data_IF_346363640965
#
_entry.id   IF_346363640965
#
_cell.length_a   1.000
_cell.length_b   1.000
_cell.length_c   1.000
_cell.angle_alpha   90.00
_cell.angle_beta   90.00
_cell.angle_gamma   90.00
#
_symmetry.space_group_name_H-M   'P 1'
#
loop_
_entity.id
_entity.type
_entity.pdbx_description
1 polymer ?
#
# COMPACT_ATOMS: atom_id res chain seq x y z
N UNK A 1 -17.18 -11.65 14.14
CA UNK A 1 -18.33 -11.33 13.36
C UNK A 1 -18.23 -12.82 12.29
N UNK A 2 -19.19 -13.52 12.04
CA UNK A 2 -19.41 -14.54 10.46
C UNK A 2 -19.89 -13.70 9.43
N UNK A 3 -18.56 -13.98 8.25
CA UNK A 3 -19.57 -13.28 7.13
C UNK A 3 -20.46 -14.06 6.56
N UNK A 4 -20.64 -15.46 6.71
CA UNK A 4 -21.39 -16.95 6.20
C UNK A 4 -20.76 -16.93 4.74
N UNK A 5 -21.48 -17.31 3.88
CA UNK A 5 -21.32 -17.74 2.37
C UNK A 5 -21.01 -16.29 1.64
N UNK A 6 -19.92 -16.42 1.26
CA UNK A 6 -19.43 -14.96 0.70
C UNK A 6 -18.83 -15.14 -0.42
N UNK A 7 -19.27 -14.04 -2.13
CA UNK A 7 -18.69 -13.70 -2.87
C UNK A 7 -18.34 -12.69 -3.02
N UNK A 8 -17.48 -12.44 -4.26
CA UNK A 8 -16.67 -11.11 -4.85
C UNK A 8 -17.14 -10.57 -5.61
N UNK A 9 -17.92 -9.22 -6.07
CA UNK A 9 -18.01 -8.73 -6.74
C UNK A 9 -17.28 -7.46 -7.71
N UNK A 10 -16.82 -7.90 -8.64
CA UNK A 10 -16.01 -6.05 -9.18
C UNK A 10 -17.24 -5.23 -9.50
N UNK A 11 -16.83 -4.09 -9.39
CA UNK A 11 -16.95 -3.13 -9.90
C UNK A 11 -16.90 -2.94 -11.31
N UNK A 12 -18.45 -2.86 -12.23
CA UNK A 12 -18.40 -2.82 -14.02
C UNK A 12 -17.71 -1.43 -14.52
N UNK A 13 -17.30 -0.51 -14.21
CA UNK A 13 -16.93 0.71 -14.42
C UNK A 13 -15.38 0.71 -14.35
N UNK A 14 -14.35 1.53 -15.14
CA UNK A 14 -13.31 1.76 -14.87
C UNK A 14 -13.18 2.71 -14.04
N UNK A 15 -11.56 2.48 -13.27
CA UNK A 15 -11.29 3.39 -12.03
C UNK A 15 -10.92 4.86 -12.84
N UNK A 16 -11.27 6.25 -12.23
CA UNK A 16 -10.55 7.37 -12.41
C UNK A 16 -9.55 7.54 -12.74
N UNK A 17 -8.87 7.81 -13.75
CA UNK A 17 -7.24 8.53 -13.30
C UNK A 17 -7.07 9.78 -12.67
N UNK A 18 -5.51 9.93 -12.25
CA UNK A 18 -5.59 11.26 -11.95
C UNK A 18 -4.71 12.49 -12.90
N UNK A 19 -5.16 11.55 -14.27
CA UNK A 19 -3.82 12.34 -15.09
C UNK A 19 -4.47 13.79 -15.18
N UNK A 20 -6.09 14.67 -15.09
CA UNK A 20 -6.09 16.18 -15.16
C UNK A 20 -5.29 16.98 -14.16
N UNK A 21 -5.35 16.29 -12.48
CA UNK A 21 -4.29 16.90 -11.83
C UNK A 21 -3.05 16.51 -11.48
N UNK A 22 -2.60 15.72 -12.42
CA UNK A 22 -1.03 15.46 -12.98
C UNK A 22 -0.83 16.55 -13.85
N UNK A 23 -1.35 16.87 -14.55
CA UNK A 23 -1.57 17.60 -15.85
C UNK A 23 -1.30 19.41 -15.43
N UNK A 24 -2.11 19.23 -14.47
CA UNK A 24 -2.98 21.12 -14.21
C UNK A 24 -1.76 21.53 -12.69
N UNK A 25 -1.07 20.51 -12.06
CA UNK A 25 -0.06 20.59 -10.66
C UNK A 25 0.95 21.68 -11.31
N UNK A 26 0.88 22.77 -11.92
CA UNK A 26 1.65 23.84 -11.94
C UNK A 26 0.93 24.79 -10.64
N UNK A 27 1.56 25.02 -9.75
CA UNK A 27 1.09 26.36 -8.91
C UNK A 27 1.05 27.32 -9.43
N UNK A 28 0.64 28.63 -9.18
CA UNK A 28 0.40 29.55 -8.79
C UNK A 28 1.72 30.30 -9.23
N UNK A 29 1.52 31.69 -10.02
CA UNK A 29 2.35 32.56 -10.28
C UNK A 29 1.36 33.96 -10.36
N UNK A 30 1.41 34.55 -8.82
CA UNK A 30 0.40 35.56 -9.19
C UNK A 30 1.57 36.58 -9.41
N UNK A 31 0.98 37.84 -10.41
CA UNK A 31 1.03 39.04 -10.87
C UNK A 31 2.55 39.20 -11.74
N UNK A 32 2.38 39.42 -12.79
CA UNK A 32 2.86 40.18 -13.70
C UNK A 32 2.82 39.42 -15.55
N UNK A 33 1.79 41.19 -16.09
CA UNK A 33 1.24 40.92 -17.30
C UNK A 33 2.42 41.08 -18.05
N UNK A 34 2.20 40.53 -19.27
CA UNK A 34 2.12 41.21 -20.77
C UNK A 34 3.11 40.31 -22.11
N UNK A 35 1.91 39.47 -22.79
CA UNK A 35 2.95 39.51 -24.29
C UNK A 35 4.16 38.78 -24.41
N UNK A 36 3.60 37.61 -25.27
CA UNK A 36 4.96 37.53 -26.39
C UNK A 36 4.69 35.87 -27.00
N UNK A 37 3.46 36.59 -27.88
CA UNK A 37 3.04 35.26 -29.15
C UNK A 37 4.14 34.50 -29.58
N UNK A 38 4.45 33.13 -29.70
CA UNK A 38 4.53 32.07 -30.84
C UNK A 38 4.27 30.95 -30.69
N UNK A 39 3.57 30.35 -31.56
CA UNK A 39 2.66 29.25 -31.83
C UNK A 39 4.16 28.19 -31.85
N UNK A 40 4.25 27.31 -31.09
CA UNK A 40 5.56 26.28 -30.89
C UNK A 40 4.14 25.32 -30.51
N UNK A 41 3.77 24.60 -31.62
CA UNK A 41 3.06 23.15 -31.89
C UNK A 41 3.96 22.33 -31.02
N UNK A 42 3.96 21.91 -29.86
CA UNK A 42 4.69 21.29 -28.89
C UNK A 42 3.97 19.69 -29.71
N UNK A 43 4.28 19.09 -30.58
CA UNK A 43 3.76 17.95 -30.88
C UNK A 43 4.12 17.28 -29.24
N UNK A 44 2.92 17.05 -29.08
CA UNK A 44 2.77 15.51 -28.63
C UNK A 44 2.98 14.61 -29.66
N UNK A 45 4.10 13.85 -29.80
CA UNK A 45 4.73 13.37 -30.62
C UNK A 45 4.02 12.17 -30.54
N UNK A 46 3.29 11.79 -30.82
CA UNK A 46 2.22 10.16 -31.25
C UNK A 46 3.79 9.02 -30.91
N UNK A 47 4.01 9.30 -29.96
CA UNK A 47 4.83 7.53 -29.44
C UNK A 47 3.58 7.12 -29.98
N UNK A 48 3.76 6.18 -30.67
CA UNK A 48 3.09 5.00 -31.64
C UNK A 48 2.86 3.63 -30.57
N UNK A 49 2.66 4.22 -29.66
CA UNK A 49 2.27 3.37 -28.10
C UNK A 49 1.35 2.27 -28.39
N UNK A 50 1.22 0.88 -28.93
CA UNK A 50 0.41 0.17 -29.29
C UNK A 50 0.00 -0.68 -28.62
N UNK A 51 0.79 -1.02 -27.33
CA UNK A 51 -0.12 -1.36 -26.02
C UNK A 51 -0.94 -0.18 -25.47
N UNK A 52 -2.13 -0.86 -24.74
CA UNK A 52 -2.94 -0.33 -23.71
C UNK A 52 -2.04 0.19 -22.19
N UNK A 53 -1.30 -0.39 -22.01
CA UNK A 53 -0.82 -0.37 -20.47
C UNK A 53 0.23 1.58 -21.10
N UNK A 54 0.90 0.58 -22.25
CA UNK A 54 1.84 2.12 -22.61
C UNK A 54 1.28 3.47 -23.00
N UNK A 55 -0.43 3.33 -23.46
CA UNK A 55 -0.78 4.10 -23.76
C UNK A 55 -1.82 5.11 -22.21
N UNK A 56 -2.05 4.27 -21.32
CA UNK A 56 -2.04 4.94 -20.22
C UNK A 56 -0.79 5.65 -19.46
N UNK A 57 0.32 5.59 -19.99
CA UNK A 57 1.27 5.93 -18.82
C UNK A 57 1.78 7.15 -20.05
N UNK A 58 1.82 7.26 -21.18
CA UNK A 58 2.17 8.26 -22.35
C UNK A 58 1.77 9.52 -21.88
N UNK A 59 0.57 9.98 -21.36
CA UNK A 59 -0.15 11.28 -21.11
C UNK A 59 0.66 11.83 -20.02
N UNK A 60 1.09 10.76 -19.04
CA UNK A 60 1.79 11.13 -17.80
C UNK A 60 3.38 11.52 -18.23
N UNK A 61 3.85 10.51 -18.88
CA UNK A 61 5.61 11.01 -19.62
C UNK A 61 5.13 12.16 -20.23
N UNK A 62 4.05 12.83 -21.13
CA UNK A 62 4.12 14.09 -21.97
C UNK A 62 4.16 15.04 -21.12
N UNK A 63 3.13 15.48 -19.88
CA UNK A 63 3.37 16.18 -18.84
C UNK A 63 4.79 16.59 -18.09
N UNK A 64 5.61 15.23 -17.78
CA UNK A 64 7.13 15.22 -16.82
C UNK A 64 7.87 16.08 -18.22
N UNK A 65 8.05 15.11 -19.82
CA UNK A 65 9.25 15.82 -20.46
C UNK A 65 8.68 16.87 -20.86
N UNK A 66 7.55 18.10 -21.01
CA UNK A 66 7.92 19.24 -21.62
C UNK A 66 9.48 20.06 -21.09
N UNK A 67 10.08 20.35 -22.18
CA UNK A 67 11.40 20.65 -21.60
C UNK A 67 11.03 22.53 -21.11
N UNK A 68 11.78 22.69 -19.97
CA UNK A 68 11.65 24.14 -20.24
C UNK A 68 12.99 24.69 -20.78
N UNK A 69 12.34 25.39 -21.92
CA UNK A 69 13.37 25.73 -23.07
C UNK A 69 14.16 26.66 -22.18
N UNK A 70 15.20 26.58 -22.44
CA UNK A 70 16.54 27.47 -22.11
C UNK A 70 16.02 29.13 -23.56
N UNK A 71 15.76 29.85 -22.82
CA UNK A 71 15.44 31.37 -23.52
C UNK A 71 16.74 31.48 -23.06
N UNK A 72 17.81 32.31 -23.32
CA UNK A 72 18.86 33.04 -23.38
C UNK A 72 18.39 34.42 -23.11
N UNK A 73 17.55 34.84 -22.10
CA UNK A 73 17.07 36.12 -21.77
C UNK A 73 16.05 36.45 -20.69
N UNK A 74 15.80 36.52 -19.91
CA UNK A 74 15.37 36.43 -18.38
C UNK A 74 13.64 36.78 -18.76
N UNK A 75 13.39 35.66 -18.37
CA UNK A 75 11.59 35.36 -17.43
C UNK A 75 11.21 33.82 -17.22
N UNK A 76 10.87 34.12 -15.88
CA UNK A 76 10.51 32.78 -15.69
C UNK A 76 9.93 31.80 -16.13
N UNK A 77 10.46 31.00 -16.10
CA UNK A 77 10.01 29.66 -17.24
C UNK A 77 8.26 28.96 -16.31
N UNK A 78 7.52 29.42 -16.62
CA UNK A 78 5.79 29.35 -16.75
C UNK A 78 5.98 27.84 -17.67
N UNK A 79 5.88 26.19 -17.05
CA UNK A 79 5.65 25.52 -17.52
C UNK A 79 4.05 25.80 -18.50
N UNK A 80 4.00 25.76 -19.86
CA UNK A 80 2.37 25.37 -20.61
C UNK A 80 1.65 24.83 -19.59
N UNK A 81 0.71 25.35 -19.08
CA UNK A 81 -0.31 24.29 -18.48
C UNK A 81 -1.42 23.86 -19.95
N UNK A 82 -1.49 22.67 -20.29
CA UNK A 82 -1.83 21.99 -21.25
C UNK A 82 -3.13 22.15 -21.83
N UNK A 83 -3.70 22.75 -23.00
CA UNK A 83 -4.86 23.29 -22.96
C UNK A 83 -5.85 22.74 -22.71
N UNK A 84 -7.36 22.69 -21.70
CA UNK A 84 -8.41 21.65 -21.61
C UNK A 84 -8.67 20.80 -22.43
N UNK A 85 -8.80 20.99 -23.69
CA UNK A 85 -9.35 20.16 -24.59
C UNK A 85 -8.28 19.47 -24.99
N UNK A 86 -7.14 19.51 -24.84
CA UNK A 86 -6.25 18.28 -25.09
C UNK A 86 -6.12 17.31 -23.57
N UNK A 87 -6.27 17.93 -22.19
CA UNK A 87 -6.28 17.16 -20.84
C UNK A 87 -7.63 16.44 -21.26
N UNK A 88 -8.83 16.75 -22.21
CA UNK A 88 -10.11 16.04 -22.31
C UNK A 88 -9.54 14.78 -22.76
N UNK A 89 -9.26 15.26 -24.33
CA UNK A 89 -8.74 14.48 -25.48
C UNK A 89 -7.80 12.68 -24.17
N UNK A 90 -7.04 13.27 -23.84
CA UNK A 90 -5.99 12.36 -23.01
C UNK A 90 -6.62 11.50 -21.76
N UNK A 91 -7.45 12.04 -21.03
CA UNK A 91 -8.58 11.68 -20.17
C UNK A 91 -9.36 10.86 -20.56
N UNK A 92 -9.95 10.77 -21.88
CA UNK A 92 -11.09 10.16 -22.69
C UNK A 92 -9.99 8.71 -22.84
N UNK A 93 -8.48 8.74 -23.76
CA UNK A 93 -8.19 7.88 -23.88
C UNK A 93 -7.43 7.04 -22.56
N UNK A 94 -7.32 7.34 -21.75
CA UNK A 94 -6.45 6.94 -20.70
C UNK A 94 -8.14 5.83 -19.94
N UNK A 95 -8.55 6.75 -19.81
CA UNK A 95 -10.36 5.80 -19.50
C UNK A 95 -10.65 4.51 -20.42
N UNK A 96 -10.62 4.64 -22.13
CA UNK A 96 -10.72 3.78 -22.67
C UNK A 96 -9.73 2.39 -22.27
N UNK A 97 -8.60 3.28 -21.98
CA UNK A 97 -7.15 1.81 -22.25
C UNK A 97 -7.34 1.21 -20.31
N UNK A 98 -7.41 2.23 -19.57
CA UNK A 98 -8.14 1.46 -18.35
C UNK A 98 -9.46 0.42 -18.10
N UNK A 99 -10.47 0.45 -19.00
CA UNK A 99 -11.61 0.05 -19.26
C UNK A 99 -10.57 -1.78 -20.06
N UNK A 100 -10.04 -1.41 -20.77
CA UNK A 100 -9.60 -2.52 -21.38
C UNK A 100 -8.65 -3.79 -20.27
N UNK A 101 -8.24 -2.66 -19.10
CA UNK A 101 -7.27 -3.75 -17.71
C UNK A 101 -7.78 -4.39 -16.58
N UNK A 102 -9.17 -4.24 -16.88
CA UNK A 102 -10.34 -4.91 -16.41
C UNK A 102 -9.79 -5.23 -14.53
N UNK A 103 -9.48 -3.34 -14.28
CA UNK A 103 -8.80 -3.36 -13.35
C UNK A 103 -9.11 -4.31 -11.88
N UNK A 104 -10.93 -3.44 -11.76
CA UNK A 104 -11.66 -4.37 -10.73
C UNK A 104 -11.75 -5.74 -10.22
N UNK A 105 -11.78 -6.39 -11.41
CA UNK A 105 -12.14 -8.08 -11.54
C UNK A 105 -10.43 -8.59 -11.50
N UNK A 106 -9.87 -7.70 -11.98
CA UNK A 106 -8.36 -8.42 -11.54
C UNK A 106 -7.92 -8.36 -9.80
N UNK A 107 -8.41 -7.49 -9.75
CA UNK A 107 -8.02 -7.81 -8.47
C UNK A 107 -9.01 -8.09 -7.59
N UNK A 108 -10.44 -8.62 -7.46
CA UNK A 108 -11.57 -8.98 -7.00
C UNK A 108 -11.32 -10.77 -6.80
N UNK A 109 -10.55 -11.35 -8.43
CA UNK A 109 -9.68 -12.52 -8.16
C UNK A 109 -8.28 -12.32 -7.47
N UNK A 110 -7.73 -11.48 -7.49
CA UNK A 110 -6.64 -11.78 -6.58
C UNK A 110 -7.11 -11.44 -4.76
N UNK A 111 -8.53 -10.78 -4.29
CA UNK A 111 -8.93 -10.94 -3.19
C UNK A 111 -9.31 -12.31 -3.01
N UNK A 112 -9.94 -12.82 -4.26
CA UNK A 112 -10.30 -14.53 -3.38
C UNK A 112 -9.34 -15.46 -3.57
N UNK A 113 -8.25 -15.45 -4.66
CA UNK A 113 -6.80 -16.10 -4.47
C UNK A 113 -6.12 -15.98 -2.52
N UNK A 114 -6.19 -14.78 -2.37
CA UNK A 114 -5.61 -14.45 -1.33
C UNK A 114 -6.25 -15.15 -0.03
N UNK A 115 -7.73 -14.76 -0.04
CA UNK A 115 -8.58 -15.68 1.19
C UNK A 115 -8.64 -16.77 0.84
N UNK A 116 -8.69 -17.38 -0.17
CA UNK A 116 -8.10 -19.16 -0.05
C UNK A 116 -6.96 -19.46 0.57
N UNK A 117 -5.82 -18.79 0.08
CA UNK A 117 -3.78 -18.97 0.16
C UNK A 117 -3.86 -19.02 1.74
N UNK A 118 -4.64 -17.67 2.41
CA UNK A 118 -4.57 -17.27 3.53
C UNK A 118 -5.72 -17.47 4.60
N UNK A 119 -6.66 -18.27 4.20
CA UNK A 119 -7.80 -18.04 5.12
C UNK A 119 -7.81 -19.24 4.88
N UNK A 120 -7.77 -20.02 3.72
CA UNK A 120 -9.05 -21.63 3.37
C UNK A 120 -10.22 -21.46 3.19
N UNK A 121 -10.55 -20.16 3.15
CA UNK A 121 -11.91 -19.70 2.62
C UNK A 121 -11.80 -19.49 0.71
N UNK A 122 -13.09 -20.18 0.75
CA UNK A 122 -12.86 -19.72 -1.03
C UNK A 122 -14.23 -18.86 -1.12
N UNK A 123 -14.37 -17.85 -2.17
CA UNK A 123 -14.82 -16.74 -2.61
C UNK A 123 -15.17 -16.77 -4.08
N UNK A 124 -16.19 -17.06 -4.55
CA UNK A 124 -15.79 -17.10 -5.71
C UNK A 124 -16.28 -15.71 -6.48
N UNK A 125 -15.83 -15.26 -7.52
CA UNK A 125 -15.92 -14.04 -8.07
C UNK A 125 -16.97 -14.18 -9.22
N UNK A 126 -18.23 -12.57 -8.64
CA UNK A 126 -19.03 -12.62 -9.53
C UNK A 126 -18.87 -11.14 -9.99
N UNK A 127 -18.55 -11.92 -12.00
CA UNK A 127 -17.86 -11.02 -12.47
C UNK A 127 -18.96 -9.86 -13.00
N UNK A 128 -20.26 -10.45 -12.90
CA UNK A 128 -21.07 -9.25 -13.56
C UNK A 128 -22.49 -8.55 -12.51
N UNK A 129 -22.02 -9.30 -11.25
CA UNK A 129 -22.85 -8.56 -10.38
C UNK A 129 -22.90 -6.72 -9.51
N UNK A 130 -21.50 -6.62 -9.56
CA UNK A 130 -20.91 -5.52 -8.83
C UNK A 130 -21.64 -4.26 -9.42
N UNK A 131 -21.58 -3.20 -8.77
CA UNK A 131 -22.09 -1.84 -8.91
C UNK A 131 -21.88 -1.82 -10.52
N UNK A 132 -23.22 -1.25 -11.50
CA UNK A 132 -22.72 -0.86 -12.56
C UNK A 132 -21.99 0.70 -13.00
N UNK A 133 -22.18 1.42 -11.73
CA UNK A 133 -21.64 2.72 -11.63
C UNK A 133 -21.12 3.65 -10.13
N UNK A 134 -20.96 4.32 -9.67
CA UNK A 134 -19.89 4.89 -8.43
C UNK A 134 -20.97 4.79 -7.73
N UNK A 135 -22.06 5.50 -7.46
CA UNK A 135 -23.42 5.43 -6.76
C UNK A 135 -24.54 4.42 -6.84
N UNK A 136 -24.11 3.31 -7.60
CA UNK A 136 -25.39 1.93 -7.83
C UNK A 136 -25.64 1.25 -6.38
N UNK A 137 -26.50 0.87 -5.98
CA UNK A 137 -26.49 -0.06 -4.93
C UNK A 137 -27.45 -1.45 -6.20
N UNK A 138 -26.72 -2.50 -6.59
CA UNK A 138 -27.40 -3.46 -6.77
C UNK A 138 -27.94 -4.41 -6.20
N UNK A 139 -29.19 -4.71 -6.50
CA UNK A 139 -29.97 -5.73 -5.50
C UNK A 139 -29.55 -7.17 -5.27
N UNK A 140 -29.03 -7.32 -4.08
CA UNK A 140 -28.10 -9.01 -4.19
C UNK A 140 -29.10 -10.14 -3.66
N UNK A 141 -31.04 -9.33 -3.29
CA UNK A 141 -31.60 -10.42 -2.55
C UNK A 141 -32.01 -11.58 -3.22
N UNK A 142 -31.71 -11.70 -4.73
CA UNK A 142 -31.62 -12.85 -5.28
C UNK A 142 -30.83 -14.14 -4.76
N UNK A 143 -29.40 -13.48 -4.82
CA UNK A 143 -28.81 -13.80 -3.89
C UNK A 143 -28.51 -14.82 -2.49
N UNK A 144 -29.45 -14.06 -1.88
CA UNK A 144 -29.47 -14.33 -0.48
C UNK A 144 -31.01 -15.97 -0.53
N UNK A 145 -31.47 -16.03 -1.60
CA UNK A 145 -32.29 -17.48 -1.99
C UNK A 145 -31.30 -18.42 -2.14
N UNK A 146 -30.21 -18.13 -2.94
CA UNK A 146 -28.97 -18.90 -3.32
C UNK A 146 -28.14 -19.46 -2.47
N UNK A 147 -28.61 -18.94 -1.11
CA UNK A 147 -27.83 -19.29 0.59
C UNK A 147 -26.77 -18.66 0.18
N UNK A 148 -26.42 -17.51 -0.47
CA UNK A 148 -25.27 -16.62 -0.23
C UNK A 148 -25.73 -15.33 0.82
N UNK A 149 -24.79 -15.41 1.81
CA UNK A 149 -24.85 -14.26 2.88
C UNK A 149 -24.77 -12.81 3.02
N UNK A 150 -23.49 -12.97 2.11
CA UNK A 150 -22.57 -11.27 1.94
C UNK A 150 -21.95 -11.24 0.65
N UNK A 151 -22.03 -10.29 0.05
CA UNK A 151 -21.07 -9.70 -1.11
C UNK A 151 -20.13 -8.67 -0.56
N UNK A 152 -18.91 -9.30 -0.80
CA UNK A 152 -17.49 -8.68 -0.81
C UNK A 152 -17.50 -7.27 -2.22
N UNK A 153 -18.22 -6.24 -2.26
CA UNK A 153 -18.32 -5.64 -3.70
C UNK A 153 -16.52 -4.79 -3.39
N UNK A 154 -15.88 -4.87 -4.74
CA UNK A 154 -14.46 -4.43 -4.88
C UNK A 154 -14.47 -3.28 -6.01
N UNK A 155 -14.18 -2.17 -5.61
CA UNK A 155 -14.13 -1.16 -6.22
C UNK A 155 -12.90 -0.41 -6.54
N UNK A 156 -12.41 -0.34 -7.60
CA UNK A 156 -11.18 0.43 -7.73
C UNK A 156 -11.97 2.19 -7.87
N UNK A 157 -11.26 3.03 -7.28
CA UNK A 157 -11.84 4.01 -7.51
C UNK A 157 -11.17 5.35 -8.16
N UNK A 158 -9.64 4.93 -7.67
CA UNK A 158 -8.53 6.19 -8.12
C UNK A 158 -7.12 5.27 -8.97
N UNK A 159 -6.90 5.65 -9.70
CA UNK A 159 -5.37 4.67 -10.68
C UNK A 159 -4.38 6.12 -11.06
N UNK A 160 -3.54 5.88 -10.89
CA UNK A 160 -2.18 7.10 -11.59
C UNK A 160 -1.40 6.95 -10.85
N UNK A 161 -0.67 8.08 -11.04
CA UNK A 161 0.91 8.73 -10.48
C UNK A 161 0.87 9.56 -9.47
N UNK A 162 1.80 9.96 -8.77
CA UNK A 162 1.99 11.10 -7.81
C UNK A 162 3.56 11.31 -8.37
N UNK A 163 3.98 12.51 -7.55
CA UNK A 163 5.47 13.20 -8.06
C UNK A 163 5.65 13.96 -9.05
N UNK A 164 7.13 13.93 -9.19
CA UNK A 164 7.56 14.91 -10.54
C UNK A 164 8.88 14.63 -11.18
N UNK A 165 9.92 14.62 -10.94
CA UNK A 165 11.29 13.84 -11.60
C UNK A 165 10.90 12.66 -11.50
N UNK A 166 11.27 11.89 -10.39
CA UNK A 166 10.77 11.05 -9.72
C UNK A 166 9.02 10.14 -9.62
N UNK A 167 8.39 9.26 -10.25
CA UNK A 167 7.09 9.18 -10.17
C UNK A 167 6.74 7.84 -9.17
N UNK A 168 5.62 7.90 -8.42
CA UNK A 168 5.21 6.79 -7.78
C UNK A 168 3.87 6.30 -8.41
N UNK A 169 3.52 4.76 -8.91
CA UNK A 169 2.14 4.75 -8.83
C UNK A 169 1.37 4.33 -7.59
N UNK A 170 0.06 4.46 -7.98
CA UNK A 170 -0.99 4.57 -6.81
C UNK A 170 -2.02 3.80 -7.68
N UNK A 171 -3.06 3.22 -6.31
CA UNK A 171 -3.85 2.77 -6.38
C UNK A 171 -5.00 2.50 -5.39
N UNK A 172 -6.17 3.57 -5.64
CA UNK A 172 -7.58 3.31 -4.31
C UNK A 172 -8.36 2.12 -4.63
N UNK A 173 -8.65 1.29 -3.96
CA UNK A 173 -9.79 0.42 -3.60
C UNK A 173 -10.54 0.98 -2.50
N UNK A 174 -11.84 0.70 -2.60
CA UNK A 174 -12.90 0.85 -1.85
C UNK A 174 -13.96 -0.87 -1.98
N UNK A 175 -14.00 -1.12 -1.03
CA UNK A 175 -14.62 -2.38 -0.47
C UNK A 175 -15.50 -2.04 0.89
N UNK A 176 -16.74 -3.14 0.20
CA UNK A 176 -17.85 -2.92 1.11
C UNK A 176 -18.23 -4.02 1.11
N UNK A 177 -18.95 -4.60 2.26
CA UNK A 177 -19.43 -5.98 2.26
C UNK A 177 -21.00 -5.81 3.02
N UNK A 178 -21.82 -6.02 1.97
CA UNK A 178 -23.02 -5.83 2.01
C UNK A 178 -23.58 -7.49 2.15
N UNK A 179 -24.70 -7.29 3.17
CA UNK A 179 -25.24 -8.37 4.02
C UNK A 179 -26.91 -8.74 2.67
N UNK A 180 -26.75 -9.76 1.95
CA UNK A 180 -27.99 -9.89 0.83
C UNK A 180 -29.11 -10.10 1.22
N UNK A 181 -29.71 -9.97 2.62
CA UNK A 181 -30.75 -10.88 3.04
C UNK A 181 -31.78 -9.34 3.36
N UNK A 182 -30.94 -7.88 3.32
CA UNK A 182 -31.29 -7.03 3.79
C UNK A 182 -30.64 -5.69 2.80
N UNK A 183 -29.50 -6.07 2.22
CA UNK A 183 -29.05 -5.21 1.21
C UNK A 183 -28.21 -3.59 1.79
N UNK A 184 -28.31 -4.07 3.12
CA UNK A 184 -27.26 -3.31 3.80
C UNK A 184 -25.80 -3.11 3.81
N UNK A 185 -25.29 -2.61 3.61
CA UNK A 185 -23.54 -2.67 4.04
C UNK A 185 -23.44 -2.39 5.58
N UNK A 186 -22.51 -3.39 5.53
CA UNK A 186 -22.70 -4.08 6.96
C UNK A 186 -20.88 -3.58 7.34
N UNK A 187 -19.84 -3.20 6.16
CA UNK A 187 -18.60 -2.86 6.53
C UNK A 187 -18.61 -1.68 5.13
N UNK A 188 -17.50 -1.04 5.22
CA UNK A 188 -16.93 0.29 4.13
C UNK A 188 -15.58 0.25 4.54
N UNK A 189 -14.71 0.40 3.88
CA UNK A 189 -12.90 0.67 4.33
C UNK A 189 -12.70 1.00 2.40
N UNK A 190 -11.67 2.01 2.87
CA UNK A 190 -10.62 2.54 1.32
C UNK A 190 -9.64 1.54 2.22
N UNK A 191 -9.21 0.94 1.14
CA UNK A 191 -7.63 0.50 0.68
C UNK A 191 -6.65 1.66 -0.16
N UNK A 192 -5.57 1.70 -0.33
CA UNK A 192 -4.35 2.05 -1.01
C UNK A 192 -3.29 1.68 -0.88
N UNK A 193 -3.01 1.48 -2.41
CA UNK A 193 -1.34 1.05 -2.77
C UNK A 193 -0.79 2.18 -3.32
N UNK A 194 0.44 2.06 -2.87
CA UNK A 194 1.60 3.21 -3.53
C UNK A 194 2.81 2.89 -3.89
N UNK A 195 3.42 2.74 -4.98
CA UNK A 195 4.63 1.99 -4.90
C UNK A 195 6.34 3.04 -4.67
N UNK A 196 7.12 2.95 -4.84
CA UNK A 196 8.55 3.57 -4.73
C UNK A 196 8.02 4.81 -5.71
N UNK A 197 8.90 5.70 -5.82
CA UNK A 197 9.27 6.86 -6.76
C UNK A 197 10.79 6.12 -7.43
N UNK A 198 10.06 6.14 -8.97
CA UNK A 198 11.04 5.69 -10.08
C UNK A 198 10.94 7.32 -11.18
N UNK A 199 12.36 7.01 -11.63
CA UNK A 199 12.36 8.06 -13.13
C UNK A 199 10.97 7.76 -13.99
N UNK A 200 10.66 8.69 -14.66
CA UNK A 200 9.47 8.91 -15.30
C UNK A 200 10.13 8.05 -16.49
N UNK A 201 10.81 8.14 -16.87
CA UNK A 201 11.34 7.05 -18.43
C UNK A 201 11.62 5.50 -18.11
N UNK A 202 11.80 5.40 -16.95
CA UNK A 202 11.77 3.77 -16.87
C UNK A 202 10.57 3.43 -16.47
N UNK A 203 9.04 4.22 -16.39
CA UNK A 203 7.90 3.57 -16.63
C UNK A 203 7.12 2.81 -18.03
N UNK A 204 7.78 3.98 -18.97
CA UNK A 204 7.78 3.21 -20.57
C UNK A 204 8.64 2.76 -21.44
N UNK A 205 10.09 2.20 -20.45
CA UNK A 205 10.69 1.62 -20.94
C UNK A 205 10.36 -0.26 -21.30
N UNK A 206 10.62 -1.01 -21.82
CA UNK A 206 10.24 -2.40 -22.02
C UNK A 206 8.93 -2.50 -22.30
N UNK A 207 8.37 -1.56 -23.31
CA UNK A 207 6.56 -1.64 -23.27
C UNK A 207 6.22 -1.58 -21.59
N UNK A 208 6.01 -0.71 -21.14
CA UNK A 208 5.63 -0.77 -19.74
C UNK A 208 5.55 -2.02 -18.91
N UNK A 209 6.99 -1.99 -18.37
CA UNK A 209 7.13 -3.43 -17.63
C UNK A 209 7.22 -3.23 -16.43
N UNK A 210 7.27 -1.65 -16.05
CA UNK A 210 7.26 -1.58 -14.23
C UNK A 210 5.91 -1.14 -14.61
N UNK A 211 5.19 -0.97 -15.24
CA UNK A 211 3.87 -0.56 -15.16
C UNK A 211 3.21 -1.83 -14.42
N UNK A 212 3.44 -2.88 -15.74
CA UNK A 212 2.61 -4.22 -15.44
C UNK A 212 3.16 -4.85 -14.04
N UNK A 213 3.93 -4.82 -13.71
CA UNK A 213 4.86 -5.29 -12.30
C UNK A 213 4.31 -4.72 -11.24
N UNK A 214 3.95 -3.35 -11.36
CA UNK A 214 3.14 -2.26 -10.09
C UNK A 214 2.01 -2.65 -9.79
N UNK A 215 1.20 -2.72 -11.28
CA UNK A 215 -0.12 -3.22 -11.29
C UNK A 215 -0.47 -4.29 -11.08
N UNK A 216 0.84 -5.68 -10.90
CA UNK A 216 0.60 -6.89 -10.06
C UNK A 216 0.81 -6.87 -8.67
N UNK A 217 2.10 -6.52 -8.25
CA UNK A 217 2.04 -5.43 -7.23
C UNK A 217 1.00 -4.67 -6.36
N UNK A 218 0.48 -4.17 -7.21
CA UNK A 218 -0.84 -3.32 -6.39
C UNK A 218 -1.80 -4.28 -5.92
N UNK A 219 -2.16 -5.35 -6.92
CA UNK A 219 -3.29 -6.57 -6.64
C UNK A 219 -3.11 -7.30 -5.67
N UNK A 220 -2.05 -7.70 -5.65
CA UNK A 220 -1.17 -8.66 -4.62
C UNK A 220 -1.32 -8.09 -3.62
N UNK A 221 -0.42 -6.98 -3.32
CA UNK A 221 -1.07 -5.83 -2.42
C UNK A 221 -2.42 -5.67 -1.46
N UNK A 222 -3.21 -5.33 -2.58
CA UNK A 222 -4.08 -4.96 -1.75
C UNK A 222 -5.32 -5.63 -1.06
N UNK A 223 -4.83 -6.95 -2.32
CA UNK A 223 -5.85 -8.37 -1.46
C UNK A 223 -5.00 -9.03 -0.49
N UNK A 224 -4.03 -8.94 -0.55
CA UNK A 224 -3.18 -9.28 0.89
C UNK A 224 -3.72 -8.56 2.29
N UNK A 225 -3.88 -7.01 1.79
CA UNK A 225 -4.22 -6.07 2.66
C UNK A 225 -5.94 -6.39 3.52
N UNK A 226 -6.72 -6.21 2.37
CA UNK A 226 -7.97 -6.75 2.42
C UNK A 226 -8.38 -7.71 3.08
N UNK A 227 -7.72 -8.71 2.75
CA UNK A 227 -8.15 -10.14 3.13
C UNK A 227 -7.38 -10.20 4.88
N UNK A 228 -6.38 -9.55 5.04
CA UNK A 228 -6.37 -9.33 6.45
C UNK A 228 -6.71 -8.64 7.46
N UNK A 229 -7.37 -7.50 6.72
CA UNK A 229 -8.19 -6.99 7.54
C UNK A 229 -9.72 -7.28 7.66
N UNK A 230 -10.54 -8.00 6.75
CA UNK A 230 -11.52 -8.32 7.14
C UNK A 230 -11.68 -10.00 7.76
N UNK A 231 -10.84 -10.65 7.95
CA UNK A 231 -10.34 -12.05 7.87
C UNK A 231 -9.55 -12.50 8.48
N UNK A 232 -8.39 -11.96 8.84
CA UNK A 232 -7.45 -12.39 9.91
C UNK A 232 -7.10 -11.79 10.70
N UNK A 233 -7.25 -10.16 10.87
CA UNK A 233 -6.91 -9.28 12.00
C UNK A 233 -8.00 -9.71 13.24
N UNK A 234 -6.75 -10.35 13.88
CA UNK A 234 -7.92 -10.02 15.19
C UNK A 234 -7.91 -8.68 15.82
N UNK A 235 -8.75 -8.55 17.19
CA UNK A 235 -8.74 -6.03 17.70
C UNK A 235 -7.39 -6.43 18.59
N UNK A 236 -6.84 -6.38 18.31
CA UNK A 236 -5.41 -6.38 19.02
C UNK A 236 -4.64 -5.02 18.80
N UNK A 237 -3.99 -4.64 20.25
CA UNK A 237 -3.62 -3.43 20.05
C UNK A 237 -2.46 -3.50 18.68
N UNK A 238 -2.35 -2.55 18.12
CA UNK A 238 -1.37 -2.12 16.81
C UNK A 238 0.17 -2.09 17.29
N UNK A 239 0.60 -1.94 18.21
CA UNK A 239 1.97 -1.58 18.41
C UNK A 239 2.12 -2.28 19.88
N UNK A 240 3.64 -2.22 19.70
CA UNK A 240 4.41 -3.48 21.27
C UNK A 240 5.19 -1.94 21.40
N UNK A 241 4.68 -1.29 22.96
CA UNK A 241 6.17 -0.76 23.21
C UNK A 241 6.96 -1.13 24.10
N UNK A 242 8.28 -1.32 23.71
CA UNK A 242 8.67 -2.88 24.81
C UNK A 242 8.77 -1.83 25.91
N UNK A 243 8.43 -1.95 26.93
CA UNK A 243 8.21 -1.34 28.43
C UNK A 243 7.16 -2.23 29.27
N UNK A 244 8.13 -3.23 29.90
CA UNK A 244 7.54 -3.61 30.86
C UNK A 244 7.14 -2.80 32.13
N UNK A 245 6.24 -2.01 32.64
CA UNK A 245 6.14 -1.24 33.65
C UNK A 245 5.91 -0.14 33.46
N UNK A 246 4.74 0.59 34.82
CA UNK A 246 4.26 1.74 34.99
C UNK A 246 5.50 2.95 34.90
N UNK A 247 6.78 2.61 35.11
CA UNK A 247 7.87 3.42 34.19
C UNK A 247 7.82 3.63 33.17
N UNK A 248 7.48 4.81 32.38
CA UNK A 248 7.61 5.45 31.26
C UNK A 248 9.03 5.54 31.16
N UNK A 249 10.36 5.21 31.43
CA UNK A 249 11.29 5.38 32.02
C UNK A 249 11.78 6.34 30.28
N UNK A 250 12.38 7.73 30.51
CA UNK A 250 13.10 8.72 29.46
C UNK A 250 13.59 7.70 28.29
N UNK A 251 14.21 6.40 28.50
CA UNK A 251 14.59 5.34 27.54
C UNK A 251 13.78 4.93 26.43
N UNK A 252 12.22 5.18 26.65
CA UNK A 252 11.20 4.68 25.85
C UNK A 252 11.02 6.25 24.61
N UNK A 253 11.20 7.27 25.39
CA UNK A 253 11.01 8.66 24.63
C UNK A 253 12.38 8.60 24.26
N UNK A 254 13.25 8.26 24.01
CA UNK A 254 14.57 8.07 22.99
C UNK A 254 15.24 6.85 22.44
N UNK A 255 14.06 6.25 21.93
CA UNK A 255 14.33 4.57 21.28
C UNK A 255 14.23 3.80 21.66
N UNK A 256 12.97 3.25 21.91
CA UNK A 256 12.80 1.79 22.55
C UNK A 256 12.40 0.75 20.81
N UNK A 257 12.37 -0.12 21.00
CA UNK A 257 11.53 -0.86 20.28
C UNK A 257 10.46 -0.98 19.55
N UNK A 258 9.84 0.33 19.21
CA UNK A 258 8.88 0.81 18.48
C UNK A 258 8.19 0.34 17.45
N UNK A 259 7.28 -1.09 17.42
CA UNK A 259 7.43 -1.43 16.48
C UNK A 259 5.54 -1.67 15.82
N UNK A 260 5.19 -1.68 15.15
CA UNK A 260 3.95 -2.00 14.44
C UNK A 260 3.76 -3.55 14.69
N UNK A 261 2.48 -4.37 15.18
CA UNK A 261 2.64 -5.58 15.40
C UNK A 261 4.32 -6.23 16.04
N UNK A 262 4.44 -7.55 15.96
CA UNK A 262 5.57 -8.14 16.54
C UNK A 262 6.69 -7.67 16.46
N UNK A 263 7.39 -7.33 16.84
CA UNK A 263 8.78 -6.56 16.96
C UNK A 263 9.71 -7.38 17.24
N UNK A 264 11.12 -6.87 16.05
CA UNK A 264 11.96 -7.54 15.83
C UNK A 264 12.89 -8.07 16.90
N UNK A 265 13.67 -9.09 17.01
CA UNK A 265 14.81 -9.63 17.75
C UNK A 265 16.44 -9.50 17.71
N UNK A 266 16.03 -10.26 16.17
CA UNK A 266 17.62 -10.49 15.07
C UNK A 266 17.42 -10.30 13.79
N UNK A 267 18.35 -9.46 13.29
CA UNK A 267 19.72 -9.10 13.87
C UNK A 267 19.35 -7.88 14.38
N UNK A 268 20.47 -7.57 15.27
CA UNK A 268 20.03 -6.38 16.31
C UNK A 268 20.47 -5.13 15.49
N UNK A 269 19.63 -4.28 15.76
CA UNK A 269 19.59 -2.90 15.59
C UNK A 269 20.90 -2.35 16.33
N UNK A 270 22.48 -1.94 15.46
CA UNK A 270 23.32 -1.18 16.03
C UNK A 270 22.59 0.23 15.94
N UNK A 271 22.08 0.84 15.77
CA UNK A 271 21.46 2.15 15.41
C UNK A 271 20.81 2.84 16.89
N UNK A 272 21.52 3.50 17.50
CA UNK A 272 21.03 4.06 18.74
C UNK A 272 21.08 5.78 17.85
N UNK A 273 19.78 6.18 17.61
CA UNK A 273 19.57 7.59 17.10
C UNK A 273 20.76 8.11 18.24
N UNK A 274 21.53 9.50 17.85
CA UNK A 274 22.04 10.18 18.73
C UNK A 274 20.85 11.69 18.45
N UNK A 275 21.32 12.05 19.72
CA UNK A 275 20.18 13.32 20.21
C UNK A 275 20.19 13.94 19.01
N UNK A 276 21.08 14.40 17.88
CA UNK A 276 21.50 15.21 16.90
C UNK A 276 21.29 14.89 15.54
N UNK A 277 20.47 13.60 15.49
CA UNK A 277 20.36 13.04 13.92
C UNK A 277 18.23 13.95 13.67
N UNK A 278 18.24 14.04 13.54
CA UNK A 278 17.04 15.38 13.64
C UNK A 278 16.34 14.97 12.01
N UNK A 279 17.44 14.81 11.29
CA UNK A 279 17.03 14.39 10.05
C UNK A 279 17.02 13.06 9.53
N UNK A 280 17.43 12.12 10.35
CA UNK A 280 16.91 10.60 10.45
C UNK A 280 17.50 10.02 9.13
N UNK A 281 18.85 10.50 9.24
CA UNK A 281 19.71 10.16 8.02
C UNK A 281 20.29 8.83 7.97
N UNK A 282 20.21 7.87 9.11
CA UNK A 282 20.83 6.83 9.52
C UNK A 282 19.77 5.77 9.79
N UNK A 283 18.31 6.35 9.55
CA UNK A 283 17.39 5.26 9.57
C UNK A 283 17.04 3.89 8.74
N UNK A 284 17.66 4.52 7.47
CA UNK A 284 17.71 3.52 6.31
C UNK A 284 19.08 2.52 6.40
N UNK A 285 19.46 2.42 8.03
CA UNK A 285 20.61 1.27 7.77
C UNK A 285 20.21 0.31 7.55
N UNK A 286 20.81 -0.89 6.49
CA UNK A 286 20.95 -2.18 7.06
C UNK A 286 21.80 -3.19 7.39
N UNK A 287 21.33 -3.47 8.52
CA UNK A 287 22.21 -4.10 9.51
C UNK A 287 23.03 -5.37 8.53
N UNK A 288 24.63 -5.65 9.14
CA UNK A 288 25.37 -6.31 8.52
C UNK A 288 24.99 -7.62 9.85
N UNK A 289 24.56 -9.13 8.36
CA UNK A 289 23.91 -10.57 9.29
C UNK A 289 25.75 -10.80 9.04
N UNK A 290 25.78 -12.07 9.68
CA UNK A 290 26.81 -12.97 9.89
C UNK A 290 26.81 -14.10 8.55
N UNK A 291 25.52 -14.00 7.99
CA UNK A 291 25.41 -15.10 7.09
C UNK A 291 24.60 -15.12 6.01
N UNK A 292 25.00 -15.45 4.59
CA UNK A 292 23.73 -15.58 3.31
C UNK A 292 22.80 -16.43 3.57
N UNK A 293 22.50 -16.98 5.33
CA UNK A 293 21.16 -18.08 5.42
C UNK A 293 21.45 -17.11 6.83
N UNK A 294 20.93 -15.95 7.26
CA UNK A 294 20.47 -15.11 8.31
C UNK A 294 19.76 -15.70 9.36
N UNK A 295 19.61 -15.84 10.85
CA UNK A 295 18.50 -16.55 11.21
C UNK A 295 17.89 -15.13 12.17
N UNK A 296 16.50 -15.08 11.34
CA UNK A 296 15.42 -13.73 11.86
C UNK A 296 15.12 -14.34 13.05
N UNK A 297 14.43 -13.24 14.24
CA UNK A 297 13.91 -13.74 14.94
C UNK A 297 13.41 -12.38 15.47
N UNK A 298 12.26 -12.63 16.65
CA UNK A 298 11.19 -11.83 16.65
C UNK A 298 10.43 -12.22 17.76
N UNK A 299 9.78 -11.13 18.42
CA UNK A 299 8.51 -10.95 19.60
C UNK A 299 7.70 -11.96 19.64
N UNK A 300 7.75 -13.18 20.70
CA UNK A 300 6.36 -14.15 20.50
C UNK A 300 5.03 -13.30 20.87
N UNK A 301 4.25 -14.49 20.49
CA UNK A 301 2.73 -13.81 20.68
C UNK A 301 2.08 -15.12 21.27
N UNK A 302 1.40 -14.65 22.50
CA UNK A 302 0.74 -13.24 22.53
C UNK A 302 1.80 -12.11 23.60
N UNK A 303 2.26 -11.23 23.25
CA UNK A 303 3.23 -10.17 23.85
C UNK A 303 2.41 -9.91 25.55
N UNK A 304 3.32 -9.44 25.89
CA UNK A 304 3.03 -9.11 27.12
C UNK A 304 1.59 -7.91 27.37
N UNK A 305 1.93 -7.12 26.13
CA UNK A 305 0.64 -6.51 26.03
C UNK A 305 -0.59 -6.51 25.67
N UNK A 306 -0.39 -7.79 25.09
CA UNK A 306 -1.77 -8.49 24.67
C UNK A 306 -2.26 -9.26 25.49
N UNK A 307 -1.97 -9.45 26.51
CA UNK A 307 -2.55 -10.35 27.84
C UNK A 307 -2.83 -9.06 28.78
N UNK A 308 -3.22 -7.95 28.46
CA UNK A 308 -4.28 -6.59 29.41
C UNK A 308 -4.87 -6.35 28.97
N UNK A 309 -5.91 -5.69 29.77
CA UNK A 309 -7.01 -5.08 29.19
C UNK A 309 -7.98 -5.71 27.93
N UNK A 310 -8.59 -5.16 27.45
CA UNK A 310 -9.46 -5.77 26.41
C UNK A 310 -9.03 -6.76 25.80
N UNK A 311 -7.78 -6.54 25.39
CA UNK A 311 -7.59 -7.74 24.79
C UNK A 311 -7.07 -9.23 25.24
N UNK A 312 -7.16 -9.17 26.72
CA UNK A 312 -6.43 -10.19 27.32
C UNK A 312 -8.04 -11.21 27.19
N UNK A 313 -9.40 -10.61 26.79
CA UNK A 313 -10.04 -11.61 26.54
C UNK A 313 -9.89 -12.16 25.32
N UNK A 314 -9.23 -12.05 24.20
CA UNK A 314 -8.98 -12.27 22.87
C UNK A 314 -7.80 -13.42 23.22
N UNK A 315 -7.03 -12.81 23.90
CA UNK A 315 -5.64 -13.60 23.75
C UNK A 315 -5.98 -15.07 25.19
N UNK A 316 -7.19 -14.91 25.89
CA UNK A 316 -7.13 -16.18 26.91
C UNK A 316 -7.80 -17.48 25.90
N UNK A 317 -8.28 -17.25 24.71
CA UNK A 317 -8.96 -18.03 23.51
C UNK A 317 -7.86 -18.54 22.49
N UNK A 318 -6.97 -18.20 22.59
CA UNK A 318 -5.63 -18.41 21.41
C UNK A 318 -4.86 -19.81 21.48
N UNK A 319 -4.93 -20.44 20.41
CA UNK A 319 -3.98 -21.56 19.91
C UNK A 319 -3.74 -21.87 18.70
N UNK A 320 -2.40 -22.46 18.71
CA UNK A 320 -2.00 -23.11 17.38
C UNK A 320 -1.16 -21.40 16.81
N UNK A 321 -0.36 -21.18 17.90
CA UNK A 321 0.37 -19.94 17.84
C UNK A 321 1.19 -20.30 16.65
N UNK A 322 1.65 -19.48 15.29
CA UNK A 322 2.68 -20.09 14.28
C UNK A 322 3.00 -18.34 13.49
N UNK A 323 3.69 -18.71 12.58
CA UNK A 323 4.26 -17.62 11.98
C UNK A 323 4.54 -17.50 10.80
N UNK A 324 4.42 -16.31 10.13
CA UNK A 324 4.48 -16.03 8.87
C UNK A 324 5.61 -15.46 8.31
N UNK A 325 6.63 -15.46 7.88
CA UNK A 325 7.91 -14.58 7.53
C UNK A 325 8.17 -14.57 5.87
N UNK A 326 8.33 -13.05 5.65
CA UNK A 326 8.27 -12.43 3.98
C UNK A 326 9.44 -11.74 4.56
N UNK A 327 10.44 -11.89 2.95
CA UNK A 327 12.04 -11.23 2.72
C UNK A 327 11.57 -10.93 1.43
N UNK A 328 12.00 -9.58 1.48
CA UNK A 328 11.96 -8.53 0.04
C UNK A 328 13.15 -7.86 -0.38
N UNK A 329 13.65 -8.64 -1.54
CA UNK A 329 14.99 -7.64 -2.02
C UNK A 329 14.97 -6.49 -2.66
N UNK A 330 16.07 -5.85 -1.96
CA UNK A 330 15.96 -4.18 -2.13
C UNK A 330 16.49 -4.03 -3.92
N UNK A 331 16.18 -3.45 -4.70
CA UNK A 331 16.59 -3.68 -6.16
C UNK A 331 16.80 -1.89 -6.21
N UNK A 332 17.95 -1.46 -6.25
CA UNK A 332 17.98 -0.09 -6.74
C UNK A 332 17.49 0.11 -7.67
N UNK A 333 17.01 1.11 -7.71
CA UNK A 333 15.58 2.38 -8.83
C UNK A 333 14.95 1.18 -9.69
N UNK A 334 14.14 0.10 -8.22
CA UNK A 334 13.17 -1.00 -8.49
C UNK A 334 12.79 -1.44 -7.43
N UNK A 335 11.56 -1.60 -7.38
CA UNK A 335 10.43 -2.61 -6.17
C UNK A 335 11.36 -3.31 -6.00
N UNK A 336 11.12 -3.57 -4.57
CA UNK A 336 11.30 -4.51 -3.54
C UNK A 336 10.80 -6.09 -4.18
N UNK A 337 11.19 -7.39 -4.15
CA UNK A 337 10.85 -8.15 -5.11
C UNK A 337 10.97 -9.70 -3.87
N UNK A 338 10.00 -9.83 -3.62
CA UNK A 338 9.66 -10.85 -2.55
C UNK A 338 10.52 -12.32 -3.12
N UNK A 339 11.21 -12.55 -2.17
CA UNK A 339 12.64 -14.10 -2.38
C UNK A 339 12.41 -14.88 -1.39
N UNK A 340 11.59 -14.46 -0.57
CA UNK A 340 11.46 -15.57 0.34
C UNK A 340 10.56 -15.71 1.06
N UNK A 341 9.39 -16.90 1.09
CA UNK A 341 7.79 -16.66 1.89
C UNK A 341 8.38 -17.84 2.81
N UNK A 342 8.04 -17.83 4.01
CA UNK A 342 7.81 -19.34 4.86
C UNK A 342 6.41 -18.71 6.15
N UNK A 343 5.76 -19.68 5.19
CA UNK A 343 4.51 -19.97 6.64
C UNK A 343 4.54 -21.27 7.58
N UNK A 344 3.61 -20.65 8.32
CA UNK A 344 2.98 -22.07 10.00
C UNK A 344 4.53 -22.39 10.73
N UNK A 345 5.58 -21.00 10.31
CA UNK A 345 6.61 -21.38 11.07
C UNK A 345 6.26 -21.56 12.88
N UNK A 346 7.02 -22.85 13.64
CA UNK A 346 6.82 -23.18 15.01
C UNK A 346 8.01 -22.37 15.86
N UNK A 347 7.45 -21.52 16.18
CA UNK A 347 8.67 -20.45 17.26
C UNK A 347 8.59 -19.02 16.88
N UNK A 348 9.70 -18.73 17.52
CA UNK A 348 10.03 -17.12 17.40
C UNK A 348 11.32 -16.64 16.46
N UNK A 349 12.35 -17.95 15.93
CA UNK A 349 13.04 -17.59 15.05
C UNK A 349 13.03 -18.57 13.98
N UNK A 350 13.55 -18.28 12.88
CA UNK A 350 14.07 -19.10 11.54
C UNK A 350 15.34 -18.32 11.05
N UNK A 351 16.08 -19.86 10.71
CA UNK A 351 17.07 -19.87 10.05
C UNK A 351 16.92 -20.24 8.49
N UNK A 352 17.33 -18.81 7.41
CA UNK A 352 16.54 -19.33 5.90
C UNK A 352 17.15 -20.61 5.40
N UNK A 353 16.16 -21.48 4.90
CA UNK A 353 16.87 -22.91 4.35
C UNK A 353 17.68 -22.34 2.72
N UNK A 354 17.30 -21.42 2.40
CA UNK A 354 17.86 -20.97 0.87
C UNK A 354 19.02 -19.72 1.23
N UNK A 355 20.07 -19.99 0.47
CA UNK A 355 21.48 -18.76 0.28
C UNK A 355 20.81 -17.73 0.13
N UNK A 356 20.92 -16.14 0.48
CA UNK A 356 20.58 -15.11 -0.37
C UNK A 356 22.04 -14.56 -0.73
N UNK A 357 21.48 -14.35 -2.18
CA UNK A 357 22.76 -13.02 -2.83
C UNK A 357 23.49 -12.28 -1.87
N UNK A 358 24.60 -12.96 -2.04
CA UNK A 358 25.92 -12.08 -1.19
C UNK A 358 25.89 -10.16 -1.59
N UNK A 359 26.05 -9.68 -0.68
CA UNK A 359 26.44 -8.11 -0.31
C UNK A 359 24.99 -7.38 -1.00
N UNK A 360 24.04 -7.95 -0.65
CA UNK A 360 22.60 -7.37 -1.07
C UNK A 360 22.14 -6.97 0.58
N UNK A 361 20.85 -6.06 0.13
CA UNK A 361 19.95 -5.43 1.28
C UNK A 361 18.28 -6.18 0.78
N UNK A 362 18.16 -6.53 2.27
CA UNK A 362 16.98 -7.05 2.29
C UNK A 362 15.64 -6.20 3.12
N UNK A 363 14.49 -5.77 3.02
CA UNK A 363 13.58 -6.06 4.05
C UNK A 363 13.04 -7.14 4.01
N UNK A 364 12.33 -7.05 5.73
CA UNK A 364 11.41 -8.56 5.96
C UNK A 364 10.83 -8.31 6.71
N UNK A 365 9.52 -8.89 7.01
CA UNK A 365 8.48 -8.77 8.09
C UNK A 365 8.17 -10.38 8.59
N UNK A 366 6.95 -10.32 9.66
CA UNK A 366 6.71 -11.39 10.20
C UNK A 366 5.80 -11.09 11.03
N UNK A 367 4.22 -11.99 10.79
CA UNK A 367 3.14 -12.07 11.90
C UNK A 367 2.87 -13.53 12.37
N UNK A 368 2.19 -13.35 13.82
CA UNK A 368 1.76 -14.30 14.18
C UNK A 368 0.49 -14.51 13.64
N UNK A 369 -0.19 -16.10 13.39
CA UNK A 369 -1.20 -16.67 12.98
C UNK A 369 -1.65 -17.78 14.44
N UNK A 370 -3.15 -17.98 14.16
CA UNK A 370 -3.39 -18.49 15.15
C UNK A 370 -4.67 -19.09 15.52
N UNK A 371 -5.36 -19.73 16.36
CA UNK A 371 -6.36 -20.24 16.14
C UNK A 371 -7.28 -19.28 17.31
N UNK A 372 -8.57 -19.24 16.76
CA UNK A 372 -9.51 -18.35 17.98
C UNK A 372 -11.35 -18.66 17.50
N UNK A 373 -11.75 -18.67 18.43
CA UNK A 373 -13.39 -19.31 17.96
C UNK A 373 -13.16 -20.05 16.97
N UNK A 374 -12.56 -21.12 17.02
CA UNK A 374 -12.48 -22.11 15.71
C UNK A 374 -12.14 -21.16 14.23
N UNK A 375 -11.41 -20.23 14.04
CA UNK A 375 -11.29 -19.47 13.12
C UNK A 375 -10.00 -19.14 12.78
N UNK A 376 -9.10 -19.18 12.02
CA UNK A 376 -7.92 -18.76 11.90
C UNK A 376 -7.60 -16.97 11.72
N UNK A 377 -6.55 -16.66 12.92
CA UNK A 377 -6.29 -15.29 12.83
C UNK A 377 -5.13 -14.97 12.99
N UNK A 378 -4.49 -13.28 12.49
CA UNK A 378 -3.43 -13.07 12.45
C UNK A 378 -3.34 -11.68 13.34
N UNK A 379 -1.92 -11.83 14.12
CA UNK A 379 -1.32 -10.11 13.56
C UNK A 379 -1.35 -9.29 12.45
N UNK A 380 -1.00 -8.24 12.90
CA UNK A 380 -0.58 -7.11 11.90
C UNK A 380 1.19 -7.62 12.02
N UNK A 381 0.98 -7.14 9.99
CA UNK A 381 2.83 -7.71 10.07
C UNK A 381 3.26 -6.61 10.78
N UNK A 382 4.94 -7.13 11.40
CA UNK A 382 5.61 -6.30 12.05
C UNK A 382 6.00 -5.37 10.88
N UNK A 383 6.65 -4.15 11.58
CA UNK A 383 7.72 -3.11 11.16
C UNK A 383 7.84 -2.57 12.26
N UNK A 384 8.80 -1.50 11.67
CA UNK A 384 9.16 -0.14 12.54
C UNK A 384 8.19 0.96 12.55
N UNK A 385 7.64 1.74 13.58
CA UNK A 385 6.27 2.47 13.88
C UNK A 385 7.10 3.84 13.56
N UNK A 386 8.65 3.91 13.55
CA UNK A 386 9.54 5.38 12.69
C UNK A 386 10.14 4.87 11.76
N UNK A 387 10.12 5.47 10.78
CA UNK A 387 9.60 6.95 10.71
C UNK A 387 8.11 7.03 10.69
N UNK A 388 7.77 8.11 11.01
CA UNK A 388 6.20 8.72 10.73
C UNK A 388 6.08 8.54 9.23
N UNK A 389 5.23 8.30 8.61
CA UNK A 389 4.51 8.19 7.01
C UNK A 389 3.56 9.57 6.44
N UNK A 390 4.51 10.10 6.07
CA UNK A 390 3.98 11.65 5.46
C UNK A 390 3.21 11.42 4.17
N UNK A 391 2.31 10.87 4.37
CA UNK A 391 1.51 10.70 2.97
C UNK A 391 1.38 12.16 2.22
N UNK A 392 1.76 12.19 1.27
CA UNK A 392 1.66 12.97 0.36
C UNK A 392 0.36 13.77 -0.32
N UNK A 393 -0.60 14.28 0.62
CA UNK A 393 -1.57 14.63 -0.03
C UNK A 393 -3.02 14.10 -0.57
N UNK A 394 -2.71 13.03 -1.03
CA UNK A 394 -3.99 12.06 -2.16
C UNK A 394 -4.33 10.96 -1.27
N UNK A 395 -3.40 10.37 -0.90
CA UNK A 395 -3.76 9.64 0.17
C UNK A 395 -4.57 9.51 0.91
N UNK A 396 -5.58 9.28 1.08
CA UNK A 396 -7.43 9.69 2.15
C UNK A 396 -7.11 8.39 2.61
N UNK A 397 -6.41 7.50 3.80
CA UNK A 397 -6.58 6.52 4.41
C UNK A 397 -7.22 7.39 5.80
N UNK A 398 -8.11 6.49 6.80
CA UNK A 398 -8.69 6.68 7.54
C UNK A 398 -7.70 7.38 8.50
N UNK A 399 -7.90 8.76 9.26
CA UNK A 399 -6.91 8.99 10.60
C UNK A 399 -7.54 8.33 11.82
N UNK A 400 -6.11 7.77 12.55
CA UNK A 400 -6.67 7.17 13.96
C UNK A 400 -7.05 8.26 14.83
N UNK A 401 -8.16 7.77 15.58
CA UNK A 401 -8.35 8.88 16.61
C UNK A 401 -7.53 9.67 17.56
N UNK A 402 -6.42 8.95 17.78
CA UNK A 402 -5.26 9.38 18.47
C UNK A 402 -4.57 10.73 17.41
N UNK A 403 -4.35 10.83 16.60
CA UNK A 403 -3.70 11.87 15.13
C UNK A 403 -4.64 13.21 15.90
N UNK A 404 -6.16 12.98 16.10
CA UNK A 404 -6.70 14.33 16.02
C UNK A 404 -6.42 15.42 16.90
N UNK A 405 -5.47 15.02 17.55
CA UNK A 405 -4.65 15.81 18.48
C UNK A 405 -3.44 16.87 18.06
N UNK A 406 -2.75 16.40 17.33
CA UNK A 406 -2.15 16.98 16.30
C UNK A 406 -2.32 17.98 15.13
N UNK A 407 -3.55 17.76 14.87
CA UNK A 407 -4.30 18.20 13.75
C UNK A 407 -4.23 19.81 13.74
N UNK A 408 -3.66 20.65 15.03
CA UNK A 408 -4.42 21.91 15.50
C UNK A 408 -3.07 22.72 15.04
N UNK A 409 -2.49 22.11 14.58
CA UNK A 409 -0.44 23.18 14.84
C UNK A 409 -0.04 23.11 12.90
N UNK A 410 -0.27 21.58 12.15
CA UNK A 410 0.45 21.68 11.17
C UNK A 410 0.09 22.00 9.72
N UNK A 411 -1.37 21.54 9.29
CA UNK A 411 -1.75 21.47 8.47
C UNK A 411 -1.50 20.36 7.63
N UNK A 412 -0.81 19.35 7.97
CA UNK A 412 -1.07 17.55 7.47
C UNK A 412 -0.85 16.95 9.01
N UNK A 413 -1.22 15.61 8.87
CA UNK A 413 -1.20 14.88 10.20
C UNK A 413 -0.38 13.79 9.62
N UNK A 414 1.13 13.97 10.56
CA UNK A 414 1.34 12.56 11.00
C UNK A 414 0.60 11.81 10.88
N UNK A 415 0.96 10.47 10.29
CA UNK A 415 0.21 9.07 10.52
C UNK A 415 0.41 7.67 11.11
N UNK A 416 0.16 7.29 11.90
CA UNK A 416 0.65 6.43 12.67
C UNK A 416 0.74 4.92 11.66
N UNK A 417 1.58 4.89 11.58
CA UNK A 417 2.21 3.40 10.59
C UNK A 417 1.42 1.76 10.94
N UNK A 418 0.85 2.02 12.33
CA UNK A 418 0.46 1.14 13.14
C UNK A 418 -0.69 0.92 12.43
N UNK A 419 -1.44 2.09 12.18
CA UNK A 419 -2.48 2.03 11.49
C UNK A 419 -2.98 2.08 9.67
N UNK A 420 -2.08 2.17 8.95
CA UNK A 420 -2.04 1.96 7.61
C UNK A 420 -2.25 0.68 7.50
N UNK A 421 -2.86 0.51 5.83
CA UNK A 421 -3.28 -1.26 5.73
C UNK A 421 -1.79 -1.60 4.95
N UNK A 422 -1.23 -0.86 4.73
CA UNK A 422 0.35 -1.64 4.02
C UNK A 422 1.63 -0.94 5.08
N UNK A 423 2.67 -1.26 4.62
CA UNK A 423 3.68 -1.08 5.84
C UNK A 423 4.66 -0.07 4.19
N UNK A 424 5.05 0.97 4.38
CA UNK A 424 5.75 1.80 3.51
C UNK A 424 7.30 1.20 3.78
N UNK A 425 8.16 1.57 2.26
CA UNK A 425 9.20 1.04 2.24
C UNK A 425 10.55 1.25 3.43
N UNK A 426 10.07 2.70 4.30
CA UNK A 426 10.88 3.11 4.90
C UNK A 426 10.62 2.47 6.51
N UNK A 427 9.61 1.91 6.73
CA UNK A 427 9.24 1.24 7.98
C UNK A 427 9.31 -1.00 7.96
N UNK A 428 9.77 -1.28 7.16
CA UNK A 428 10.11 -2.73 6.84
C UNK A 428 11.65 -2.92 7.82
N UNK A 429 11.31 -3.84 8.46
CA UNK A 429 12.49 -4.59 9.10
C UNK A 429 13.84 -4.85 7.87
N UNK A 430 15.26 -4.41 8.38
CA UNK A 430 16.31 -4.43 7.38
C UNK A 430 17.35 -5.39 7.61
N UNK A 431 18.03 -5.78 6.66
CA UNK A 431 19.43 -6.57 6.67
C UNK A 431 20.09 -6.20 5.67
N UNK A 432 21.41 -6.46 5.51
CA UNK A 432 22.37 -6.41 4.78
C UNK A 432 23.44 -7.96 4.57
N UNK A 433 23.23 -8.88 3.63
CA UNK A 433 24.40 -10.04 3.35
C UNK A 433 25.76 -9.81 3.42
N UNK A 434 26.38 -10.28 3.84
CA UNK A 434 28.08 -10.56 3.90
C UNK A 434 28.59 -10.22 2.17
#
# INVERSE_FOLDING_TARGET
>A
MGWGNMLVAPARYPPRSNIRAFASQGHDLTKGAVAGASAGVVGVGLYAMTGALEAVIAPYLAVVAIPVGMAAGALHSARPVMPESEVTILEAQVSQNLATLQIPSSLARAIATAAEHDTGQRFPVLDDGGPAKPDAAPDYRTMARQGVDSILEVVVTDVGFTGRKAMSFHMVAHVRVVRTAQGESSYFRQFVYQSDEYEGHLWSRNKAALLREELQRAYESLAGSIVEQLFLLAGLPPGSKGGSGVETSLKDLFGGRDSCGLGWVSPERDYQPGFLDVHHRDWNRFPLVASDRPVLAWEGFPREVDRRGEAAAITSGISNVRYDLRIWEVIAGGPPRLIYEKRDLPGTSHALDEVLPHERRYFWSVRARFDHEGRVNGTKWGCYRSPSYEAQGKVRAEASPGAVLGVLIAGTAPRDVCTLDFIPTSNYYRFRTP
#
